data_IF_502874136369
#
_entry.id   IF_502874136369
#
_cell.length_a   1.000
_cell.length_b   1.000
_cell.length_c   1.000
_cell.angle_alpha   90.00
_cell.angle_beta   90.00
_cell.angle_gamma   90.00
#
_symmetry.space_group_name_H-M   'P 1'
#
loop_
_entity.id
_entity.type
_entity.pdbx_description
1 polymer ?
#
# COMPACT_ATOMS: atom_id res chain seq x y z
N UNK A 1 -9.14 17.91 6.81
CA UNK A 1 -8.93 16.65 6.30
C UNK A 1 -7.62 16.63 7.41
N UNK A 2 -6.98 15.35 6.90
CA UNK A 2 -5.89 14.77 8.20
C UNK A 2 -4.68 14.35 6.95
N UNK A 3 -3.71 14.82 7.33
CA UNK A 3 -2.01 14.48 6.98
C UNK A 3 -1.96 13.45 7.77
N UNK A 4 -1.46 12.43 7.26
CA UNK A 4 -1.14 11.09 7.98
C UNK A 4 0.64 10.56 7.40
N UNK A 5 1.52 10.79 8.52
CA UNK A 5 3.26 10.54 8.17
C UNK A 5 3.40 9.07 8.54
N UNK A 6 4.08 7.73 8.31
CA UNK A 6 4.55 6.75 8.54
C UNK A 6 5.34 6.06 7.80
N UNK A 7 5.46 5.38 8.25
CA UNK A 7 6.42 4.00 7.01
C UNK A 7 6.32 2.68 6.80
N UNK A 8 6.86 2.34 6.05
CA UNK A 8 5.90 1.01 5.29
C UNK A 8 6.92 -0.19 6.40
N UNK A 9 6.53 -0.75 7.02
CA UNK A 9 6.66 -1.33 8.51
C UNK A 9 7.84 -0.58 9.27
N UNK A 10 8.15 -1.20 10.25
CA UNK A 10 8.49 -0.51 11.39
C UNK A 10 10.19 -0.66 11.99
N UNK A 11 10.83 0.63 11.60
CA UNK A 11 12.24 0.38 10.83
C UNK A 11 12.72 0.24 12.32
N UNK A 12 11.79 0.61 13.07
CA UNK A 12 12.91 0.31 15.00
C UNK A 12 11.66 -0.32 15.56
N UNK A 13 12.32 -0.28 17.22
CA UNK A 13 11.05 -0.81 18.04
C UNK A 13 9.61 -0.42 18.31
N UNK A 14 8.77 -1.15 18.27
CA UNK A 14 7.31 -0.56 17.68
C UNK A 14 7.21 0.78 19.11
N UNK A 15 7.57 0.30 20.11
CA UNK A 15 7.24 1.56 21.22
C UNK A 15 7.97 2.62 20.84
N UNK A 16 9.11 2.77 21.00
CA UNK A 16 9.57 3.86 19.66
C UNK A 16 9.12 4.48 18.77
N UNK A 17 8.21 3.60 17.71
CA UNK A 17 7.66 4.15 16.54
C UNK A 17 6.37 4.52 17.22
N UNK A 18 5.80 3.93 17.82
CA UNK A 18 4.30 4.43 18.17
C UNK A 18 4.73 6.30 19.18
N UNK A 19 5.39 5.98 19.83
CA UNK A 19 6.16 7.38 20.29
C UNK A 19 6.24 8.59 19.47
N UNK A 20 6.47 8.29 17.78
CA UNK A 20 7.14 8.81 16.82
C UNK A 20 5.69 9.40 15.97
N UNK A 21 5.10 8.27 15.66
CA UNK A 21 4.19 8.36 14.70
C UNK A 21 2.94 7.82 14.90
N UNK A 22 1.96 7.70 14.36
CA UNK A 22 0.20 7.62 14.56
C UNK A 22 -0.24 6.55 13.31
N UNK A 23 0.56 6.23 12.07
CA UNK A 23 0.50 5.41 11.14
C UNK A 23 1.40 4.46 10.75
N UNK A 24 1.16 3.11 10.30
CA UNK A 24 1.94 2.08 9.72
C UNK A 24 1.20 1.49 8.62
N UNK A 25 2.17 0.75 7.33
CA UNK A 25 1.95 0.08 6.39
C UNK A 25 2.45 -1.07 6.88
N UNK A 26 1.85 -2.17 7.03
CA UNK A 26 2.60 -3.30 7.21
C UNK A 26 3.14 -4.55 5.99
N UNK A 27 4.41 -4.45 6.11
CA UNK A 27 4.84 -4.96 4.92
C UNK A 27 5.26 -7.23 4.94
N UNK A 28 5.35 -7.04 6.39
CA UNK A 28 5.67 -8.89 6.08
C UNK A 28 3.94 -9.41 5.85
N UNK A 29 3.04 -8.20 5.67
CA UNK A 29 1.79 -9.73 5.24
C UNK A 29 1.85 -9.77 4.12
N UNK A 30 2.68 -9.15 3.34
CA UNK A 30 2.66 -9.24 1.84
C UNK A 30 3.57 -10.72 1.80
N UNK A 31 4.79 -10.97 2.86
CA UNK A 31 5.79 -11.89 2.16
C UNK A 31 5.00 -12.88 3.02
N UNK A 32 4.31 -13.15 4.12
CA UNK A 32 4.03 -14.18 4.40
C UNK A 32 2.49 -13.40 5.47
N UNK A 33 1.47 -14.25 5.24
CA UNK A 33 -0.01 -13.22 5.71
C UNK A 33 0.30 -13.96 7.65
N UNK A 34 0.22 -13.02 8.36
CA UNK A 34 0.35 -13.58 9.77
C UNK A 34 -1.39 -14.30 9.84
N UNK A 35 -1.50 -14.71 11.42
CA UNK A 35 -2.46 -15.15 11.97
C UNK A 35 -3.53 -14.00 12.38
N UNK A 36 -4.60 -14.91 12.64
CA UNK A 36 -5.41 -13.35 13.31
C UNK A 36 -5.52 -12.88 14.33
N UNK A 37 -4.68 -14.04 15.28
CA UNK A 37 -4.66 -13.80 16.94
C UNK A 37 -3.06 -12.93 17.13
N UNK A 38 -2.19 -12.91 16.16
CA UNK A 38 -0.93 -12.17 15.87
C UNK A 38 -1.42 -10.77 15.55
N UNK A 39 -2.43 -10.58 14.91
CA UNK A 39 -2.73 -9.61 14.15
C UNK A 39 -3.53 -8.39 15.43
N UNK A 40 -4.44 -9.44 15.93
CA UNK A 40 -5.13 -9.06 17.50
C UNK A 40 -4.16 -8.41 18.66
N UNK A 41 -3.29 -9.44 18.69
CA UNK A 41 -2.09 -9.12 19.91
C UNK A 41 -1.14 -7.78 19.63
N UNK A 42 -0.88 -7.02 17.91
CA UNK A 42 -0.48 -6.12 17.20
C UNK A 42 -1.69 -4.82 17.64
N UNK A 43 -2.65 -5.27 17.71
CA UNK A 43 -3.55 -3.60 17.44
C UNK A 43 -3.94 -3.94 19.03
N UNK A 44 -3.46 -4.83 19.82
CA UNK A 44 -3.33 -4.36 21.40
C UNK A 44 -2.26 -3.47 22.37
N UNK A 45 -1.24 -4.01 21.51
CA UNK A 45 -0.30 -3.19 21.81
C UNK A 45 0.05 -2.04 20.86
N UNK A 46 -0.93 -1.57 20.13
CA UNK A 46 -0.46 0.29 19.55
C UNK A 46 -1.42 0.88 20.43
N UNK A 47 -1.21 2.18 20.55
CA UNK A 47 -2.12 3.20 21.33
C UNK A 47 -3.41 3.44 20.68
N UNK A 48 -4.23 3.64 21.55
CA UNK A 48 -5.72 4.33 20.92
C UNK A 48 -5.41 5.45 19.86
N UNK A 49 -6.28 5.29 18.83
CA UNK A 49 -6.00 5.91 17.56
C UNK A 49 -4.91 5.63 16.76
N UNK A 50 -3.87 4.54 16.88
CA UNK A 50 -2.53 4.45 16.27
C UNK A 50 -3.48 3.38 14.63
N UNK A 51 -3.33 4.02 13.75
CA UNK A 51 -3.79 3.42 12.24
C UNK A 51 -2.97 2.57 11.73
N UNK A 52 -3.28 1.37 11.80
CA UNK A 52 -2.65 0.41 10.72
C UNK A 52 -3.35 0.69 9.37
N UNK A 53 -2.53 0.24 7.81
CA UNK A 53 -2.61 -0.07 6.54
C UNK A 53 -1.81 -1.62 6.47
N UNK A 54 -2.42 -2.37 5.35
CA UNK A 54 -1.22 -3.55 5.10
C UNK A 54 -1.77 -3.60 3.74
N UNK A 55 0.29 -4.18 3.80
CA UNK A 55 0.13 -4.84 2.08
C UNK A 55 -0.58 -6.17 1.91
N UNK A 56 -1.72 -6.38 0.84
CA UNK A 56 -1.88 -7.82 0.79
C UNK A 56 -1.17 -8.64 0.35
N UNK A 57 -1.64 -10.07 0.48
CA UNK A 57 -0.44 -10.96 0.58
C UNK A 57 -0.14 -11.17 -0.55
N UNK A 58 1.25 -11.21 -1.18
CA UNK A 58 1.83 -11.57 -2.03
C UNK A 58 0.97 -12.40 -3.29
N UNK A 59 0.32 -13.49 -3.15
CA UNK A 59 0.27 -14.64 -3.70
C UNK A 59 -0.97 -14.15 -4.86
N UNK A 60 -1.39 -12.92 -4.59
CA UNK A 60 -2.71 -12.24 -5.14
C UNK A 60 -2.08 -11.26 -6.01
N UNK A 61 -0.79 -11.07 -6.19
CA UNK A 61 -0.18 -10.35 -6.85
C UNK A 61 0.64 -10.60 -7.82
N UNK A 62 1.82 -11.10 -7.50
CA UNK A 62 3.02 -11.88 -7.29
C UNK A 62 2.72 -13.21 -8.22
N UNK A 63 2.95 -13.70 -9.19
CA UNK A 63 3.04 -14.80 -9.58
C UNK A 63 4.20 -15.95 -9.21
N UNK A 64 4.04 -17.50 -8.91
CA UNK A 64 4.62 -18.52 -8.37
C UNK A 64 6.19 -18.64 -8.52
N UNK A 65 6.04 -18.13 -10.01
CA UNK A 65 8.04 -17.57 -10.44
C UNK A 65 8.43 -16.56 -9.37
N UNK A 66 7.77 -15.30 -8.84
CA UNK A 66 8.63 -14.72 -8.20
C UNK A 66 9.30 -14.62 -7.39
N UNK A 67 10.50 -14.10 -7.61
CA UNK A 67 11.94 -14.27 -5.73
C UNK A 67 11.15 -14.07 -4.55
N UNK A 68 10.12 -13.71 -4.02
CA UNK A 68 9.40 -13.04 -3.60
C UNK A 68 8.80 -13.80 -2.61
N UNK A 69 8.07 -15.07 -3.27
CA UNK A 69 7.67 -16.09 -2.94
C UNK A 69 8.21 -17.35 -2.11
N UNK A 70 9.96 -17.15 -2.68
CA UNK A 70 11.05 -17.76 -1.81
C UNK A 70 10.68 -17.24 -0.15
N UNK A 71 10.37 -16.06 -0.01
CA UNK A 71 10.62 -15.54 1.36
C UNK A 71 9.18 -16.08 2.42
N UNK A 72 8.08 -16.68 1.91
CA UNK A 72 6.96 -17.32 1.88
C UNK A 72 7.22 -18.40 2.87
N UNK A 73 7.03 -18.37 4.47
CA UNK A 73 7.23 -20.12 5.16
C UNK A 73 5.97 -20.64 4.91
N UNK A 74 4.33 -20.32 4.88
CA UNK A 74 3.66 -20.98 4.58
C UNK A 74 2.88 -21.12 2.72
N UNK A 75 2.81 -21.71 2.51
CA UNK A 75 2.35 -21.55 0.63
C UNK A 75 1.24 -21.92 0.76
N UNK A 76 0.18 -21.43 0.04
CA UNK A 76 -1.16 -21.32 0.05
C UNK A 76 -1.44 -22.51 -0.59
N UNK A 77 -2.58 -23.36 -0.76
CA UNK A 77 -3.51 -24.45 -1.04
C UNK A 77 -3.67 -24.26 -2.45
N UNK A 78 -4.60 -25.55 -3.28
CA UNK A 78 -4.67 -25.34 -4.37
C UNK A 78 -3.52 -25.52 -5.40
N UNK A 79 -4.50 -24.83 -6.89
CA UNK A 79 -3.38 -25.32 -7.84
C UNK A 79 -2.15 -23.98 -7.98
N UNK A 80 -1.16 -23.92 -8.13
CA UNK A 80 -0.41 -22.42 -8.11
C UNK A 80 -0.41 -21.54 -9.03
N UNK A 81 -0.23 -22.39 -10.19
CA UNK A 81 -0.80 -21.19 -11.44
C UNK A 81 -2.04 -20.46 -11.43
N UNK A 82 -3.23 -20.89 -10.31
CA UNK A 82 -4.24 -19.85 -10.42
C UNK A 82 -3.85 -18.50 -9.66
N UNK A 83 -2.61 -18.61 -8.82
CA UNK A 83 -2.06 -17.30 -7.75
C UNK A 83 -1.69 -16.25 -8.62
N UNK A 84 -1.62 -15.08 -7.91
CA UNK A 84 -0.69 -13.62 -8.96
C UNK A 84 -1.84 -13.34 -10.03
N UNK A 85 -1.24 -12.02 -10.58
CA UNK A 85 -1.62 -11.33 -11.50
C UNK A 85 -3.05 -10.92 -11.21
N UNK A 86 -3.43 -10.47 -10.63
CA UNK A 86 -4.77 -10.23 -10.51
C UNK A 86 -5.73 -11.29 -10.93
N UNK A 87 -5.67 -12.49 -11.25
CA UNK A 87 -5.96 -13.21 -11.76
C UNK A 87 -7.49 -13.45 -11.33
N UNK A 88 -8.98 -13.17 -11.34
CA UNK A 88 -10.36 -13.63 -10.85
C UNK A 88 -9.98 -15.06 -10.21
N UNK A 89 -9.59 -15.09 -10.32
CA UNK A 89 -9.56 -16.83 -9.60
C UNK A 89 -10.09 -17.09 -8.00
N UNK A 90 -10.82 -18.44 -7.58
CA UNK A 90 -11.11 -18.52 -6.88
C UNK A 90 -9.46 -18.59 -5.45
N UNK A 91 -8.63 -18.87 -5.88
CA UNK A 91 -7.37 -18.89 -5.16
C UNK A 91 -7.15 -17.22 -4.37
N UNK A 92 -7.52 -16.73 -5.56
CA UNK A 92 -6.47 -15.24 -5.02
C UNK A 92 -8.03 -14.34 -4.49
N UNK A 93 -9.10 -14.65 -4.53
CA UNK A 93 -10.13 -14.12 -4.14
C UNK A 93 -10.34 -14.68 -2.42
N UNK A 94 -9.68 -15.84 -2.38
CA UNK A 94 -9.44 -16.59 -1.23
C UNK A 94 -8.91 -15.93 -0.33
N UNK A 95 -7.17 -15.99 -1.35
CA UNK A 95 -6.55 -15.26 -0.08
C UNK A 95 -6.39 -13.55 -0.12
N UNK A 96 -7.25 -13.31 -0.39
CA UNK A 96 -8.12 -11.83 -0.44
C UNK A 96 -8.93 -11.88 0.72
N UNK A 97 -9.79 -12.72 0.89
CA UNK A 97 -10.66 -12.98 2.40
C UNK A 97 -9.41 -13.02 3.12
N UNK A 98 -8.73 -13.98 3.14
CA UNK A 98 -7.77 -14.50 4.71
C UNK A 98 -6.63 -13.16 4.94
N UNK A 99 -6.70 -11.95 4.19
CA UNK A 99 -6.06 -10.51 3.54
C UNK A 99 -7.20 -9.50 4.73
N UNK A 100 -8.22 -9.75 4.22
CA UNK A 100 -9.25 -9.00 4.64
C UNK A 100 -9.53 -9.68 6.50
N UNK A 101 -9.11 -10.50 6.61
CA UNK A 101 -9.59 -11.51 8.04
C UNK A 101 -8.38 -10.41 8.68
N UNK A 102 -7.17 -10.47 8.55
CA UNK A 102 -6.05 -10.27 9.30
C UNK A 102 -6.51 -8.57 9.22
N UNK A 103 -6.92 -7.85 8.55
CA UNK A 103 -7.15 -6.53 8.28
C UNK A 103 -8.07 -5.96 9.38
N UNK A 104 -9.29 -7.02 9.64
CA UNK A 104 -9.73 -6.61 10.53
C UNK A 104 -9.69 -6.86 11.97
N UNK A 105 -8.87 -8.13 12.02
CA UNK A 105 -8.19 -8.01 13.41
C UNK A 105 -7.15 -6.66 13.79
N UNK A 106 -6.41 -6.74 12.77
CA UNK A 106 -5.67 -5.16 13.16
C UNK A 106 -6.60 -3.71 13.26
N UNK A 107 -7.40 -3.69 12.80
CA UNK A 107 -8.14 -3.17 12.59
C UNK A 107 -8.05 -1.82 11.44
N UNK A 108 -7.47 -2.03 10.24
CA UNK A 108 -6.73 -1.64 9.41
C UNK A 108 -7.74 -1.05 8.43
N UNK A 109 -7.53 0.38 8.06
CA UNK A 109 -8.42 1.28 7.03
C UNK A 109 -8.23 0.72 5.76
N UNK A 110 -7.14 0.35 5.72
CA UNK A 110 -6.62 0.14 4.24
C UNK A 110 -5.94 -0.91 4.07
N UNK A 111 -6.23 -1.17 2.41
CA UNK A 111 -5.32 -2.73 2.28
C UNK A 111 -4.53 -2.43 0.75
N UNK A 112 -3.48 -2.33 0.46
CA UNK A 112 -2.57 -2.27 -0.96
C UNK A 112 -2.37 -3.13 -1.40
N UNK A 113 -2.88 -3.01 -2.22
CA UNK A 113 -2.52 -4.26 -3.57
C UNK A 113 -2.05 -3.58 -4.42
N UNK A 114 -0.31 -3.99 -4.18
CA UNK A 114 0.67 -3.75 -5.33
C UNK A 114 1.37 -4.82 -6.23
N UNK A 115 0.93 -4.39 -7.52
CA UNK A 115 1.23 -5.97 -8.82
C UNK A 115 3.08 -5.17 -9.15
N UNK A 116 3.48 -6.41 -9.58
CA UNK A 116 5.07 -6.27 -10.43
C UNK A 116 4.98 -5.91 -11.70
N UNK A 117 5.76 -5.29 -12.02
CA UNK A 117 6.23 -4.66 -13.43
C UNK A 117 5.71 -6.05 -14.29
N UNK A 118 5.97 -7.50 -13.75
CA UNK A 118 5.69 -8.66 -14.74
C UNK A 118 4.16 -8.76 -14.79
N UNK A 119 3.18 -8.09 -14.74
CA UNK A 119 1.72 -8.16 -14.62
C UNK A 119 1.52 -7.46 -16.00
N UNK A 120 1.71 -8.11 -16.89
CA UNK A 120 1.13 -7.85 -18.99
C UNK A 120 0.64 -7.05 -18.82
N UNK A 121 0.55 -5.48 -19.63
CA UNK A 121 -0.13 -4.92 -19.94
C UNK A 121 -1.27 -5.32 -21.72
N UNK A 122 -2.54 -6.02 -21.19
CA UNK A 122 -2.73 -6.55 -22.79
C UNK A 122 -4.79 -6.75 -22.33
N UNK A 123 -5.32 -7.09 -23.21
CA UNK A 123 -6.89 -7.37 -23.17
C UNK A 123 -6.93 -7.93 -22.14
N UNK A 124 -6.61 -9.38 -22.21
CA UNK A 124 -6.39 -10.69 -21.36
C UNK A 124 -6.56 -9.75 -20.03
N UNK A 125 -5.24 -9.31 -19.44
CA UNK A 125 -4.82 -8.90 -17.81
C UNK A 125 -5.59 -7.33 -18.01
N UNK A 126 -6.36 -6.46 -18.59
CA UNK A 126 -7.41 -5.78 -17.81
C UNK A 126 -8.54 -6.51 -17.87
N UNK A 127 -9.29 -7.12 -18.25
CA UNK A 127 -10.15 -8.24 -18.02
C UNK A 127 -9.85 -8.99 -16.52
N UNK A 128 -9.04 -9.48 -16.16
CA UNK A 128 -8.30 -10.09 -15.18
C UNK A 128 -8.42 -8.36 -14.15
N UNK A 129 -8.07 -7.80 -14.11
CA UNK A 129 -7.81 -7.00 -13.29
C UNK A 129 -9.06 -6.11 -13.18
N UNK A 130 -10.23 -5.94 -14.03
CA UNK A 130 -11.61 -5.54 -13.53
C UNK A 130 -12.33 -5.91 -12.69
N UNK A 131 -12.41 -7.80 -13.29
CA UNK A 131 -13.19 -8.18 -12.61
C UNK A 131 -12.53 -8.67 -11.65
N UNK A 132 -11.29 -8.86 -11.04
CA UNK A 132 -10.66 -9.08 -9.76
C UNK A 132 -11.48 -7.66 -8.39
N UNK A 133 -11.07 -6.43 -8.94
CA UNK A 133 -11.05 -4.96 -8.62
C UNK A 133 -13.09 -5.26 -7.91
N UNK A 134 -14.01 -5.85 -9.32
CA UNK A 134 -15.34 -5.95 -8.81
C UNK A 134 -15.22 -6.96 -7.85
N UNK A 135 -15.25 -7.87 -7.59
CA UNK A 135 -14.99 -8.88 -6.74
C UNK A 135 -14.20 -8.59 -5.44
N UNK A 136 -13.34 -7.80 -5.65
CA UNK A 136 -12.35 -7.46 -4.11
C UNK A 136 -13.23 -6.16 -3.42
N UNK A 137 -13.65 -5.51 -3.96
CA UNK A 137 -14.71 -4.13 -3.91
C UNK A 137 -15.53 -4.98 -2.92
N UNK A 138 -16.58 -6.23 -3.29
CA UNK A 138 -17.33 -6.99 -2.11
C UNK A 138 -16.80 -7.47 -1.41
N UNK A 139 -15.97 -8.29 -1.68
CA UNK A 139 -14.88 -8.62 -0.76
C UNK A 139 -14.57 -8.12 0.96
N UNK A 140 -13.93 -6.91 0.19
CA UNK A 140 -13.58 -6.05 0.98
C UNK A 140 -14.25 -4.74 1.25
N UNK A 141 -15.63 -4.76 2.00
CA UNK A 141 -16.58 -3.98 2.16
C UNK A 141 -15.94 -3.18 3.57
N UNK A 142 -16.38 -2.61 3.87
CA UNK A 142 -15.35 -1.67 4.63
C UNK A 142 -14.33 -1.65 5.16
N UNK A 143 -13.70 -2.09 4.18
CA UNK A 143 -11.95 -1.49 4.24
C UNK A 143 -11.92 -0.42 2.80
N UNK A 144 -10.80 0.21 2.39
CA UNK A 144 -10.06 1.37 1.17
C UNK A 144 -9.18 0.49 1.06
N UNK A 145 -9.87 -0.20 -0.27
CA UNK A 145 -8.72 -0.79 -1.49
C UNK A 145 -7.99 0.54 -2.08
N UNK A 146 -6.56 0.25 -1.93
CA UNK A 146 -5.88 1.02 -3.08
C UNK A 146 -4.66 0.12 -3.83
N UNK A 147 -4.66 0.23 -4.74
CA UNK A 147 -4.10 -0.08 -5.83
C UNK A 147 -2.35 0.87 -5.80
N UNK A 148 -1.25 0.04 -6.26
CA UNK A 148 -0.33 0.83 -6.79
C UNK A 148 0.43 -0.26 -8.16
N UNK A 149 0.00 0.09 -9.24
CA UNK A 149 0.33 -0.70 -10.67
C UNK A 149 1.86 -0.10 -10.43
N UNK A 150 2.71 -1.27 -11.30
CA UNK A 150 3.49 -0.81 -12.11
C UNK A 150 3.99 -1.40 -13.11
N UNK A 151 5.12 -0.90 -13.94
CA UNK A 151 5.62 -1.37 -15.11
C UNK A 151 4.53 -0.63 -16.27
N UNK A 152 3.98 -1.23 -17.10
CA UNK A 152 3.05 -0.39 -18.06
C UNK A 152 2.09 -0.16 -17.58
N UNK A 153 1.32 -0.51 -16.13
CA UNK A 153 0.00 -0.73 -16.09
C UNK A 153 0.14 0.93 -15.34
N UNK A 154 0.95 1.17 -14.93
CA UNK A 154 1.56 2.60 -13.96
C UNK A 154 1.25 3.81 -15.09
N UNK A 155 0.92 3.48 -16.13
CA UNK A 155 0.98 4.54 -17.05
C UNK A 155 -0.11 4.52 -18.14
N UNK A 156 -0.86 3.27 -17.55
CA UNK A 156 -2.46 2.95 -18.47
C UNK A 156 -3.36 3.80 -18.38
N UNK A 157 -4.35 4.01 -19.01
CA UNK A 157 -5.77 4.85 -18.93
C UNK A 157 -6.58 3.69 -18.09
N UNK A 158 -6.56 2.73 -18.12
CA UNK A 158 -7.24 1.74 -17.02
C UNK A 158 -7.51 2.14 -15.39
N UNK A 159 -6.58 2.64 -15.32
CA UNK A 159 -6.26 3.26 -13.80
C UNK A 159 -7.38 3.71 -13.17
N UNK A 160 -7.50 4.63 -14.17
CA UNK A 160 -8.56 6.03 -13.84
C UNK A 160 -10.20 5.19 -13.56
N UNK A 161 -10.60 4.48 -14.78
CA UNK A 161 -11.38 3.72 -15.15
C UNK A 161 -11.94 2.90 -14.07
N UNK A 162 -10.70 2.23 -13.34
CA UNK A 162 -10.61 1.01 -12.27
C UNK A 162 -11.13 1.93 -10.79
N UNK A 163 -10.17 3.22 -10.60
CA UNK A 163 -10.73 3.97 -9.69
C UNK A 163 -11.73 4.33 -9.18
N UNK A 164 -11.95 5.07 -10.21
CA UNK A 164 -13.72 5.41 -10.65
C UNK A 164 -15.12 4.52 -10.40
N UNK A 165 -14.69 3.64 -10.85
CA UNK A 165 -15.51 2.07 -10.53
C UNK A 165 -15.86 1.64 -9.81
N UNK A 166 -14.79 0.97 -9.32
CA UNK A 166 -14.79 0.60 -8.21
C UNK A 166 -13.90 1.23 -6.89
N UNK A 167 -14.48 2.24 -6.63
CA UNK A 167 -13.51 3.31 -5.72
C UNK A 167 -12.12 2.86 -4.67
N UNK A 168 -11.12 2.58 -6.02
CA UNK A 168 -9.88 2.42 -5.53
C UNK A 168 -9.36 3.17 -5.33
N UNK A 169 -8.11 3.31 -4.39
CA UNK A 169 -7.45 4.24 -4.57
C UNK A 169 -5.86 4.46 -5.24
N UNK A 170 -5.59 5.35 -6.26
CA UNK A 170 -4.63 5.26 -6.31
C UNK A 170 -3.09 5.72 -6.03
N UNK A 171 -2.44 4.75 -5.63
CA UNK A 171 -0.89 4.58 -4.91
C UNK A 171 -0.28 5.15 -5.84
N UNK A 172 0.91 5.89 -5.56
CA UNK A 172 1.88 6.59 -6.23
C UNK A 172 2.88 7.32 -5.54
N UNK A 173 4.22 7.09 -6.26
CA UNK A 173 5.62 7.50 -5.43
C UNK A 173 5.08 8.85 -5.94
N UNK A 174 5.49 10.47 -5.14
CA UNK A 174 4.57 11.65 -5.59
C UNK A 174 5.90 12.51 -6.23
N UNK A 175 7.23 11.91 -6.11
CA UNK A 175 8.01 12.52 -6.82
C UNK A 175 8.38 11.77 -8.34
N UNK A 176 7.52 10.82 -8.95
CA UNK A 176 7.26 9.81 -9.79
C UNK A 176 6.32 10.43 -10.83
N UNK A 177 4.37 10.29 -10.26
CA UNK A 177 3.92 10.79 -10.89
C UNK A 177 2.97 11.25 -10.35
N UNK A 178 1.18 12.14 -10.48
CA UNK A 178 0.16 12.62 -10.07
C UNK A 178 -0.54 11.56 -9.21
N UNK A 179 -1.78 11.57 -8.16
CA UNK A 179 -2.52 10.88 -7.89
C UNK A 179 -3.81 10.67 -9.12
N UNK A 180 -4.12 9.46 -9.72
CA UNK A 180 -5.53 9.74 -9.62
C UNK A 180 -6.66 10.02 -8.96
N UNK A 181 -7.65 10.99 -8.85
CA UNK A 181 -8.13 11.12 -7.60
C UNK A 181 -9.91 10.35 -8.70
N UNK A 182 -10.40 9.79 -7.54
CA UNK A 182 -11.33 8.59 -7.77
C UNK A 182 -12.50 9.53 -6.44
N UNK A 183 -13.54 9.01 -6.13
CA UNK A 183 -14.63 8.86 -5.30
C UNK A 183 -14.23 8.95 -3.64
N UNK A 184 -13.15 8.07 -3.37
CA UNK A 184 -12.50 7.75 -1.95
C UNK A 184 -12.07 9.11 -2.01
N UNK A 185 -12.25 9.69 -0.81
CA UNK A 185 -11.35 10.88 -0.12
C UNK A 185 -10.32 10.72 0.73
N UNK A 186 -9.35 9.91 -0.43
CA UNK A 186 -8.06 9.73 0.61
C UNK A 186 -6.83 9.52 -0.62
N UNK A 187 -5.93 10.28 -0.55
CA UNK A 187 -4.72 9.98 -1.33
C UNK A 187 -3.38 9.54 -0.35
N UNK A 188 -2.77 8.74 -1.15
CA UNK A 188 -1.95 7.73 -0.53
C UNK A 188 -0.53 7.99 -1.43
N UNK A 189 0.52 7.78 -0.69
CA UNK A 189 1.44 8.39 -1.74
C UNK A 189 2.53 7.40 -0.81
N UNK A 190 3.61 6.57 -1.44
CA UNK A 190 4.26 5.29 -1.16
C UNK A 190 6.04 5.82 -1.18
N UNK A 191 6.85 6.46 -1.08
CA UNK A 191 8.21 6.89 -1.20
C UNK A 191 9.45 5.90 -1.58
N UNK A 192 9.16 5.72 -2.54
CA UNK A 192 10.47 4.60 -2.71
C UNK A 192 11.93 5.39 -3.16
N UNK A 193 12.40 6.78 -2.78
CA UNK A 193 13.59 7.30 -2.97
C UNK A 193 13.08 7.99 -4.23
N UNK A 194 14.35 9.03 -4.97
CA UNK A 194 14.40 9.60 -6.01
C UNK A 194 15.67 9.78 -6.95
N UNK A 195 15.02 9.79 -8.51
CA UNK A 195 16.47 8.87 -8.86
C UNK A 195 16.57 7.23 -9.25
N UNK A 196 17.16 6.51 -10.30
CA UNK A 196 17.35 5.59 -10.40
C UNK A 196 16.25 4.81 -11.51
N UNK A 197 15.81 3.71 -11.18
CA UNK A 197 14.81 2.55 -12.04
C UNK A 197 13.27 3.26 -10.81
N UNK A 198 12.51 2.55 -11.12
CA UNK A 198 11.06 2.81 -10.18
C UNK A 198 11.16 2.66 -8.43
N UNK A 199 12.37 2.28 -8.48
CA UNK A 199 11.99 2.56 -6.61
C UNK A 199 14.26 2.70 -6.69
N UNK A 200 14.18 3.10 -5.52
CA UNK A 200 16.20 3.63 -5.01
C UNK A 200 15.73 3.30 -3.84
N UNK A 201 15.42 2.53 -3.00
CA UNK A 201 15.72 2.25 -1.60
C UNK A 201 16.44 3.15 -0.90
N UNK A 202 17.26 3.12 -1.23
CA UNK A 202 19.15 3.56 -0.50
C UNK A 202 19.05 5.26 -0.71
N UNK A 203 18.16 5.42 -1.21
CA UNK A 203 17.64 7.21 -1.41
C UNK A 203 17.50 8.12 0.14
N UNK A 204 18.56 8.78 0.66
CA UNK A 204 18.11 9.70 1.78
C UNK A 204 17.30 11.09 0.96
N UNK A 205 16.45 11.16 1.65
CA UNK A 205 15.32 12.63 1.63
C UNK A 205 16.65 13.85 2.12
N UNK A 206 16.96 14.70 1.07
CA UNK A 206 17.49 15.82 1.45
C UNK A 206 16.22 16.93 2.07
N UNK A 207 16.58 18.22 2.80
CA UNK A 207 15.71 19.01 3.35
C UNK A 207 14.79 19.83 1.71
N UNK A 208 15.77 20.02 0.98
CA UNK A 208 14.58 20.59 -0.32
C UNK A 208 13.81 19.82 -0.99
N UNK A 209 13.94 18.11 -0.72
CA UNK A 209 13.46 17.25 -1.15
C UNK A 209 12.13 17.12 -0.88
N UNK A 210 12.09 17.08 0.65
CA UNK A 210 10.85 17.34 2.02
C UNK A 210 10.09 18.26 1.65
N UNK A 211 10.98 19.86 1.42
CA UNK A 211 9.94 21.00 0.93
C UNK A 211 9.15 20.70 0.02
N UNK A 212 10.19 20.37 -1.35
CA UNK A 212 9.31 19.97 -2.54
C UNK A 212 7.95 18.73 -1.99
N UNK A 213 7.93 17.66 -1.20
CA UNK A 213 7.12 17.21 -0.90
C UNK A 213 5.80 17.77 0.27
N UNK A 214 6.53 18.71 0.54
CA UNK A 214 5.41 19.38 1.68
C UNK A 214 4.51 20.22 0.87
N UNK A 215 4.96 20.73 -0.61
CA UNK A 215 4.13 21.68 -1.34
C UNK A 215 2.74 20.32 -2.44
N UNK A 216 3.86 19.52 -2.57
CA UNK A 216 3.09 18.73 -3.04
C UNK A 216 1.33 18.01 -2.11
N UNK A 217 1.65 17.48 -0.92
CA UNK A 217 0.90 17.04 0.37
C UNK A 217 0.22 18.19 0.18
N UNK A 218 0.30 19.87 0.32
CA UNK A 218 -0.36 20.80 0.53
C UNK A 218 -1.13 21.18 -0.24
N UNK A 219 -1.23 20.86 -1.77
CA UNK A 219 -2.19 20.70 -2.63
C UNK A 219 -3.22 19.77 -2.79
N UNK A 220 -3.54 18.70 -2.05
CA UNK A 220 -4.28 17.52 -1.59
C UNK A 220 -4.71 17.49 0.06
N UNK A 221 -3.71 18.01 0.23
CA UNK A 221 -4.58 18.21 1.76
C UNK A 221 -5.57 19.26 2.00
N UNK A 222 -5.60 20.09 1.79
CA UNK A 222 -6.61 21.25 1.42
C UNK A 222 -8.27 20.47 0.96
N UNK A 223 -8.39 19.13 0.42
CA UNK A 223 -9.69 18.99 0.44
C UNK A 223 -9.64 17.12 0.66
N UNK A 224 -8.71 16.53 0.95
CA UNK A 224 -8.49 15.10 1.16
C UNK A 224 -7.39 14.65 1.80
N UNK A 225 -7.87 13.78 2.65
CA UNK A 225 -6.65 12.88 3.36
C UNK A 225 -6.22 12.33 2.47
N UNK A 226 -4.60 12.66 3.27
CA UNK A 226 -3.00 12.25 2.66
C UNK A 226 -2.46 11.36 3.58
N UNK A 227 -1.95 10.20 2.97
CA UNK A 227 -0.97 9.15 3.81
C UNK A 227 0.09 9.62 3.15
N UNK A 228 1.43 9.55 3.96
CA UNK A 228 2.80 9.32 3.74
C UNK A 228 3.29 8.79 3.77
N UNK A 229 3.39 7.43 2.74
CA UNK A 229 4.47 6.30 3.63
C UNK A 229 5.77 6.11 2.89
N UNK A 230 6.66 6.51 3.81
CA UNK A 230 8.31 6.56 3.81
C UNK A 230 8.40 5.07 3.45
N UNK A 231 9.09 4.38 2.72
CA UNK A 231 10.02 3.39 1.76
C UNK A 231 10.88 3.10 1.87
N UNK A 232 12.06 3.68 2.25
CA UNK A 232 13.46 3.85 2.05
C UNK A 232 14.35 3.19 2.94
N UNK A 233 15.45 2.79 3.06
CA UNK A 233 16.29 2.56 4.37
C UNK A 233 16.69 3.63 5.72
N UNK A 234 15.80 4.94 4.81
CA UNK A 234 15.93 6.23 6.21
C UNK A 234 14.62 6.45 6.67
N UNK A 235 13.95 5.45 6.41
CA UNK A 235 12.89 5.77 6.19
C UNK A 235 12.17 6.66 7.74
N UNK A 236 12.43 6.21 8.33
CA UNK A 236 12.08 6.42 10.10
C UNK A 236 12.71 8.09 10.44
N UNK A 237 13.87 8.15 9.61
CA UNK A 237 14.54 9.97 9.95
C UNK A 237 13.67 10.86 9.02
N UNK A 238 13.55 10.00 7.68
CA UNK A 238 13.24 10.83 6.80
C UNK A 238 12.14 11.31 7.26
N UNK A 239 10.91 10.15 7.24
CA UNK A 239 8.84 10.74 7.85
C UNK A 239 9.09 11.59 9.32
N UNK A 240 10.44 11.39 9.95
CA UNK A 240 10.44 12.59 11.52
C UNK A 240 10.28 13.79 10.75
N UNK A 241 11.21 14.07 10.21
CA UNK A 241 11.86 15.42 9.99
C UNK A 241 10.67 15.34 8.83
N UNK A 242 10.18 15.30 8.07
CA UNK A 242 8.79 15.56 6.73
C UNK A 242 7.81 16.17 8.10
N UNK A 243 7.21 14.97 9.06
CA UNK A 243 6.42 14.95 9.71
C UNK A 243 6.38 16.58 10.64
N UNK A 244 7.68 16.48 10.97
CA UNK A 244 8.22 17.82 11.52
C UNK A 244 8.09 19.43 10.93
N UNK A 245 8.50 18.81 9.48
CA UNK A 245 8.19 20.43 8.40
C UNK A 245 6.46 20.34 8.71
N UNK A 246 5.57 19.91 8.35
CA UNK A 246 4.31 19.72 8.38
C UNK A 246 3.89 20.21 9.58
N UNK A 247 4.40 20.02 11.06
CA UNK A 247 3.99 21.15 11.87
C UNK A 247 3.98 22.04 12.28
N UNK A 248 5.13 22.47 11.22
CA UNK A 248 5.46 24.05 11.45
C UNK A 248 4.98 24.96 10.54
N UNK A 249 4.63 23.75 9.32
CA UNK A 249 3.59 24.82 8.07
C UNK A 249 2.20 25.20 8.49
N UNK A 250 1.62 24.44 9.39
CA UNK A 250 0.07 24.42 10.12
C UNK A 250 -0.20 25.24 11.23
#
# INVERSE_FOLDING_TARGET
>A
MVVKVGCCGFPKARRKYYESFNLVELQNTFYDLPSVEWAEKLRGEAPEGFEFTLKAWQVITHPPSSPTWKKMRRKPGGALDNYGLLKPTKENLDALEDTVRVAEALKARVIVIQTPPSLPYNEESVKWVREFFSKASEIAQGFTLAWEPRGDWSKSREIGEIVEEYGVVHVVDPFRGQPILGRVNLVYFRLHGIGGGEVNYKYKYKDEDLARLLSIVSQYSASRDVYVLFNNVYMFDDALRFKNMLSKAG
#
